data_IF_447620921383
#
_entry.id   IF_447620921383
#
_cell.length_a   1.000
_cell.length_b   1.000
_cell.length_c   1.000
_cell.angle_alpha   90.00
_cell.angle_beta   90.00
_cell.angle_gamma   90.00
#
_symmetry.space_group_name_H-M   'P 1'
#
loop_
_entity.id
_entity.type
_entity.pdbx_description
1 polymer ?
#
# COMPACT_ATOMS: atom_id res chain seq x y z
N UNK A 1 -4.55 -15.34 9.18
CA UNK A 1 -4.37 -14.49 7.54
C UNK A 1 -5.25 -12.70 8.13
N UNK A 2 -4.54 -11.79 7.93
CA UNK A 2 -5.19 -10.81 7.66
C UNK A 2 -5.77 -10.52 6.51
N UNK A 3 -7.32 -9.63 6.50
CA UNK A 3 -8.17 -9.32 5.37
C UNK A 3 -6.92 -8.04 4.39
N UNK A 4 -7.50 -8.24 3.01
CA UNK A 4 -6.99 -7.66 2.36
C UNK A 4 -7.12 -5.74 2.33
N UNK A 5 -8.05 -5.61 3.13
CA UNK A 5 -8.13 -4.07 4.00
C UNK A 5 -7.43 -3.84 4.58
N UNK A 6 -7.24 -5.45 5.73
CA UNK A 6 -6.24 -4.73 6.87
C UNK A 6 -4.70 -4.54 6.19
N UNK A 7 -4.29 -5.00 5.41
CA UNK A 7 -3.17 -5.41 4.18
C UNK A 7 -2.90 -3.82 3.48
N UNK A 8 -3.56 -3.09 3.24
CA UNK A 8 -3.90 -2.06 2.57
C UNK A 8 -3.99 -0.97 3.82
N UNK A 9 -4.11 -1.09 4.83
CA UNK A 9 -4.44 0.54 5.78
C UNK A 9 -2.89 0.01 6.62
N UNK A 10 -2.22 -0.93 6.75
CA UNK A 10 -0.65 -0.97 6.85
C UNK A 10 0.53 -0.63 5.84
N UNK A 11 -0.02 -0.76 4.49
CA UNK A 11 0.41 -0.26 3.86
C UNK A 11 0.50 1.27 3.74
N UNK A 12 -0.16 1.63 3.52
CA UNK A 12 -0.77 3.72 4.50
C UNK A 12 -0.11 3.95 5.50
N UNK A 13 0.17 3.00 6.63
CA UNK A 13 0.30 3.43 7.86
C UNK A 13 1.77 3.50 7.37
N UNK A 14 2.84 2.39 6.53
CA UNK A 14 4.16 2.54 6.34
C UNK A 14 4.59 3.83 5.50
N UNK A 15 3.69 4.00 4.81
CA UNK A 15 3.79 4.92 3.33
C UNK A 15 4.04 6.42 4.24
N UNK A 16 3.12 6.71 5.10
CA UNK A 16 3.02 7.97 5.80
C UNK A 16 4.44 8.18 7.09
N UNK A 17 4.64 6.66 7.48
CA UNK A 17 6.05 6.69 8.23
C UNK A 17 7.08 7.46 7.23
N UNK A 18 7.32 6.38 6.02
CA UNK A 18 8.09 6.69 5.13
C UNK A 18 8.24 8.07 4.40
N UNK A 19 7.27 9.15 4.46
CA UNK A 19 6.93 10.84 4.33
C UNK A 19 7.28 11.34 5.30
N UNK A 20 7.03 11.06 6.26
CA UNK A 20 8.24 11.74 7.81
C UNK A 20 9.81 11.30 7.98
N UNK A 21 9.53 10.20 7.73
CA UNK A 21 11.57 9.92 7.09
C UNK A 21 11.48 10.86 6.18
N UNK A 22 11.45 10.73 5.23
CA UNK A 22 11.93 11.67 4.02
C UNK A 22 11.94 13.25 3.99
N UNK A 23 10.95 13.50 5.27
CA UNK A 23 11.22 15.32 5.43
C UNK A 23 11.81 15.17 6.86
N UNK A 24 12.73 14.57 7.20
CA UNK A 24 13.59 14.75 8.03
C UNK A 24 14.86 13.94 7.56
N UNK A 25 14.98 13.68 6.41
CA UNK A 25 16.17 12.84 6.13
C UNK A 25 16.98 13.93 5.17
N UNK A 26 18.51 13.98 5.64
CA UNK A 26 19.51 15.33 5.21
C UNK A 26 20.31 14.27 4.32
N UNK A 27 20.99 13.05 4.62
CA UNK A 27 21.63 12.07 3.63
C UNK A 27 21.04 11.78 2.30
N UNK A 28 21.98 11.61 1.33
CA UNK A 28 21.51 11.12 -0.02
C UNK A 28 21.10 9.62 0.28
N UNK A 29 21.71 8.88 0.96
CA UNK A 29 21.39 7.41 1.15
C UNK A 29 20.34 7.20 1.77
N UNK A 30 20.21 7.76 3.15
CA UNK A 30 18.75 7.98 3.63
C UNK A 30 17.42 7.92 2.49
N UNK A 31 17.56 9.47 2.35
CA UNK A 31 16.75 9.71 0.96
C UNK A 31 16.43 8.63 -0.49
N UNK A 32 17.56 8.06 -0.54
CA UNK A 32 17.52 7.08 -1.65
C UNK A 32 16.33 5.74 -0.96
N UNK A 33 16.94 5.04 0.29
CA UNK A 33 16.66 4.13 0.82
C UNK A 33 14.95 4.29 1.16
N UNK A 34 14.54 5.53 1.73
CA UNK A 34 13.36 6.18 1.88
C UNK A 34 12.21 6.07 0.65
N UNK A 35 12.98 6.49 -0.32
CA UNK A 35 12.38 6.79 -1.84
C UNK A 35 11.85 5.52 -2.14
N UNK A 36 12.82 3.90 -2.07
CA UNK A 36 12.66 3.13 -2.78
C UNK A 36 11.75 2.48 -1.96
N UNK A 37 11.47 2.28 -0.25
CA UNK A 37 10.74 1.64 0.19
C UNK A 37 9.00 2.33 -0.04
N UNK A 38 9.21 3.86 -0.20
CA UNK A 38 7.93 4.41 -0.68
C UNK A 38 7.48 3.88 -1.83
N UNK A 39 8.19 3.57 -3.09
CA UNK A 39 7.61 2.88 -4.43
C UNK A 39 7.35 1.20 -4.22
N UNK A 40 8.02 0.85 -2.89
CA UNK A 40 7.77 -0.55 -2.80
C UNK A 40 6.12 -0.64 -2.10
N UNK A 41 5.94 0.27 -1.34
CA UNK A 41 4.48 0.56 -0.51
C UNK A 41 3.73 0.62 -1.54
N UNK A 42 3.47 1.76 -2.72
CA UNK A 42 2.62 2.44 -3.34
C UNK A 42 2.56 1.31 -4.46
N UNK A 43 3.53 0.48 -5.28
CA UNK A 43 3.69 -0.63 -5.50
C UNK A 43 2.31 -2.04 -5.19
N UNK A 44 2.58 -1.95 -3.46
CA UNK A 44 1.42 -3.09 -2.58
C UNK A 44 0.25 -2.18 -2.87
N UNK A 45 0.07 -1.26 -2.22
CA UNK A 45 -0.95 -0.58 -2.04
C UNK A 45 -2.00 -0.53 -3.34
N UNK A 46 -1.78 -0.47 -4.82
CA UNK A 46 -1.93 -0.53 -6.00
C UNK A 46 -2.53 -1.96 -6.39
N UNK A 47 -1.60 -3.31 -6.03
CA UNK A 47 -2.10 -4.43 -6.09
C UNK A 47 -3.37 -4.88 -5.07
N UNK A 48 -3.13 -4.54 -3.99
CA UNK A 48 -3.85 -5.00 -2.83
C UNK A 48 -5.38 -4.51 -3.39
N UNK A 49 -5.36 -3.14 -4.03
CA UNK A 49 -6.62 -2.19 -4.10
C UNK A 49 -7.44 -3.05 -5.65
N UNK A 50 -6.30 -3.43 -6.31
CA UNK A 50 -6.74 -4.48 -7.61
C UNK A 50 -7.30 -5.81 -7.15
N UNK A 51 -6.70 -6.45 -6.37
CA UNK A 51 -7.19 -7.71 -5.71
C UNK A 51 -8.35 -7.31 -4.91
N UNK A 52 -8.70 -6.49 -3.87
CA UNK A 52 -9.58 -6.36 -3.19
C UNK A 52 -11.23 -5.90 -4.59
N UNK A 53 -11.01 -4.76 -5.62
CA UNK A 53 -11.93 -4.91 -6.66
C UNK A 53 -12.26 -5.97 -7.01
N UNK A 54 -11.35 -6.56 -7.71
CA UNK A 54 -11.47 -8.11 -8.28
C UNK A 54 -12.32 -9.09 -7.21
N UNK A 55 -12.76 -8.93 -6.30
CA UNK A 55 -13.28 -9.71 -4.84
C UNK A 55 -14.65 -9.07 -4.69
N UNK A 56 -14.77 -8.00 -5.01
CA UNK A 56 -16.32 -7.07 -4.51
C UNK A 56 -16.65 -7.50 -6.12
N UNK A 57 -15.97 -7.26 -7.66
CA UNK A 57 -16.86 -7.79 -8.30
C UNK A 57 -17.34 -9.09 -8.49
N UNK A 58 -16.56 -10.29 -8.02
CA UNK A 58 -17.28 -11.54 -8.01
C UNK A 58 -18.39 -11.58 -6.78
N UNK A 59 -18.21 -10.91 -5.65
CA UNK A 59 -19.10 -11.02 -4.84
C UNK A 59 -20.23 -10.01 -5.69
N UNK A 60 -20.77 -9.61 -5.86
CA UNK A 60 -21.77 -8.39 -6.59
C UNK A 60 -22.57 -9.73 -7.93
N UNK A 61 -20.92 -9.87 -8.57
CA UNK A 61 -21.91 -11.33 -9.91
C UNK A 61 -22.68 -12.60 -9.41
N UNK A 62 -22.14 -12.71 -7.58
CA UNK A 62 -22.48 -13.83 -7.34
C UNK A 62 -23.97 -13.73 -6.79
N UNK A 63 -23.91 -11.90 -6.11
CA UNK A 63 -25.29 -11.75 -5.60
C UNK A 63 -26.23 -11.50 -6.86
N UNK A 64 -25.92 -10.93 -7.85
CA UNK A 64 -27.15 -10.33 -8.73
C UNK A 64 -27.61 -11.79 -9.64
N UNK A 65 -27.69 -13.14 -9.16
CA UNK A 65 -28.16 -13.90 -9.76
C UNK A 65 -29.30 -14.40 -8.56
#
# INVERSE_FOLDING_TARGET
DCSIQEKIDLEIRMREGIWKLLSLSTQKDQVLQAVKNLMVCNTRIMAYTSELQKLEEQIANKTGR
#
